data_IF_661277405724
#
_entry.id   IF_661277405724
#
_cell.length_a   1.000
_cell.length_b   1.000
_cell.length_c   1.000
_cell.angle_alpha   90.00
_cell.angle_beta   90.00
_cell.angle_gamma   90.00
#
_symmetry.space_group_name_H-M   'P 1'
#
loop_
_entity.id
_entity.type
_entity.pdbx_description
1 polymer ?
#
# COMPACT_ATOMS: atom_id res chain seq x y z
N UNK A 1 -2.08 -16.21 -18.70
CA UNK A 1 -2.25 -15.81 -17.41
C UNK A 1 -3.16 -14.34 -17.96
N UNK A 2 -4.62 -13.97 -18.22
CA UNK A 2 -5.16 -12.87 -18.33
C UNK A 2 -5.10 -12.07 -17.26
N UNK A 3 -4.39 -10.64 -17.22
CA UNK A 3 -4.11 -9.56 -16.43
C UNK A 3 -5.69 -9.29 -16.70
N UNK A 4 -6.39 -8.81 -15.50
CA UNK A 4 -7.83 -8.46 -14.89
C UNK A 4 -8.07 -7.13 -15.89
N UNK A 5 -8.30 -7.24 -16.85
CA UNK A 5 -8.42 -5.73 -17.62
C UNK A 5 -9.97 -5.28 -17.16
N UNK A 6 -10.09 -4.34 -15.95
CA UNK A 6 -10.85 -3.63 -15.21
C UNK A 6 -10.33 -2.20 -14.63
N UNK A 7 -11.34 -1.89 -14.21
CA UNK A 7 -11.13 -0.65 -13.01
C UNK A 7 -10.37 -1.22 -12.03
N UNK A 8 -9.77 -0.65 -11.01
CA UNK A 8 -9.55 -0.73 -9.82
C UNK A 8 -10.65 -1.13 -8.81
N UNK A 9 -11.58 -0.05 -8.81
CA UNK A 9 -13.07 -0.85 -7.98
C UNK A 9 -13.16 -2.41 -8.39
N UNK A 10 -13.57 -2.70 -9.56
CA UNK A 10 -13.53 -4.03 -10.14
C UNK A 10 -12.54 -4.93 -9.44
N UNK A 11 -11.90 -5.13 -9.93
CA UNK A 11 -10.01 -5.55 -9.42
C UNK A 11 -10.92 -5.94 -7.90
N UNK A 12 -11.07 -5.04 -6.96
CA UNK A 12 -10.92 -4.72 -5.62
C UNK A 12 -11.91 -5.97 -5.38
N UNK A 13 -13.49 -5.99 -5.94
CA UNK A 13 -14.65 -6.70 -5.95
C UNK A 13 -14.36 -8.18 -6.60
N UNK A 14 -13.69 -7.83 -7.26
CA UNK A 14 -13.25 -9.39 -8.05
C UNK A 14 -12.50 -9.89 -6.89
N UNK A 15 -11.81 -9.60 -6.47
CA UNK A 15 -10.97 -10.22 -5.20
C UNK A 15 -11.88 -10.76 -4.05
N UNK A 16 -12.44 -10.03 -3.61
CA UNK A 16 -12.97 -10.05 -2.47
C UNK A 16 -14.29 -11.28 -2.83
N UNK A 17 -14.96 -10.90 -3.69
CA UNK A 17 -16.06 -11.84 -4.50
C UNK A 17 -15.43 -13.16 -4.51
N UNK A 18 -14.43 -13.50 -5.39
CA UNK A 18 -13.70 -14.44 -5.83
C UNK A 18 -13.76 -15.32 -4.16
N UNK A 19 -12.84 -14.38 -3.34
CA UNK A 19 -12.47 -14.70 -2.17
C UNK A 19 -13.41 -15.76 -1.07
N UNK A 20 -14.56 -14.64 -1.11
CA UNK A 20 -15.59 -15.08 -0.43
C UNK A 20 -16.60 -16.44 -1.07
N UNK A 21 -16.38 -16.57 -2.47
CA UNK A 21 -17.14 -17.52 -2.94
C UNK A 21 -16.47 -19.06 -2.99
N UNK A 22 -14.71 -19.08 -3.27
CA UNK A 22 -14.15 -19.94 -2.76
C UNK A 22 -12.96 -20.18 -1.29
N UNK A 23 -13.53 -19.25 -0.41
CA UNK A 23 -12.40 -19.66 0.90
C UNK A 23 -10.60 -19.39 0.24
N UNK A 24 -10.56 -18.91 -1.15
CA UNK A 24 -8.90 -18.91 -1.02
C UNK A 24 -9.09 -17.55 -1.72
N UNK A 25 -7.95 -17.16 -1.50
CA UNK A 25 -7.50 -15.37 -1.82
C UNK A 25 -7.64 -15.54 -3.60
N UNK A 26 -8.37 -14.71 -3.58
CA UNK A 26 -8.47 -14.71 -4.89
C UNK A 26 -8.95 -15.40 -6.13
N UNK A 27 -9.94 -16.56 -5.11
CA UNK A 27 -9.85 -17.93 -5.89
C UNK A 27 -8.89 -18.54 -6.60
N UNK A 28 -7.44 -18.49 -5.80
CA UNK A 28 -6.29 -19.34 -6.02
C UNK A 28 -6.14 -20.03 -5.64
N UNK A 29 -6.95 -21.70 -6.30
CA UNK A 29 -6.70 -22.92 -4.88
C UNK A 29 -5.38 -23.25 -5.37
N UNK A 30 -4.86 -23.10 -6.65
CA UNK A 30 -3.46 -23.63 -7.25
C UNK A 30 -2.54 -21.87 -7.48
N UNK A 31 -1.43 -22.54 -7.30
CA UNK A 31 -0.34 -21.21 -7.40
C UNK A 31 0.47 -21.65 -8.79
N UNK A 32 0.04 -21.24 -10.10
CA UNK A 32 0.42 -22.17 -11.49
C UNK A 32 1.83 -21.40 -11.44
N UNK A 33 2.30 -20.39 -11.32
CA UNK A 33 3.67 -19.51 -11.57
C UNK A 33 4.87 -20.57 -10.43
N UNK A 34 4.53 -20.95 -9.69
CA UNK A 34 4.84 -21.18 -8.35
C UNK A 34 5.07 -23.32 -8.97
N UNK A 35 3.96 -23.72 -9.32
CA UNK A 35 4.14 -24.94 -9.63
C UNK A 35 4.72 -25.45 -11.40
N UNK A 36 4.75 -24.33 -12.01
CA UNK A 36 5.22 -24.17 -13.27
C UNK A 36 6.64 -23.86 -13.36
N UNK A 37 7.26 -23.01 -12.36
CA UNK A 37 8.32 -22.22 -12.37
C UNK A 37 8.88 -22.02 -10.92
N UNK A 38 9.30 -22.77 -10.22
CA UNK A 38 9.25 -22.83 -8.36
C UNK A 38 10.39 -21.61 -9.06
N UNK A 39 10.97 -21.81 -9.62
CA UNK A 39 12.55 -20.91 -9.22
C UNK A 39 12.47 -19.82 -9.64
N UNK A 40 11.56 -19.29 -10.59
CA UNK A 40 10.88 -17.85 -10.55
C UNK A 40 10.00 -17.47 -9.79
N UNK A 41 9.35 -18.36 -9.59
CA UNK A 41 8.68 -18.11 -8.32
C UNK A 41 9.67 -17.21 -7.20
N UNK A 42 10.10 -18.01 -6.37
CA UNK A 42 11.52 -17.89 -5.29
C UNK A 42 12.49 -16.64 -5.98
N UNK A 43 12.88 -16.75 -6.79
CA UNK A 43 13.77 -15.23 -7.09
C UNK A 43 12.74 -14.00 -7.58
N UNK A 44 11.42 -14.13 -7.75
CA UNK A 44 10.37 -12.88 -7.80
C UNK A 44 10.31 -12.38 -6.46
N UNK A 45 9.85 -13.54 -5.12
CA UNK A 45 10.05 -13.12 -4.03
C UNK A 45 11.37 -12.63 -3.03
N UNK A 46 12.24 -13.01 -3.76
CA UNK A 46 13.50 -12.92 -3.14
C UNK A 46 13.84 -11.24 -3.52
N UNK A 47 13.37 -11.27 -4.50
CA UNK A 47 14.14 -10.09 -5.13
C UNK A 47 13.25 -8.80 -4.35
N UNK A 48 11.74 -9.36 -4.35
CA UNK A 48 11.06 -8.15 -3.98
C UNK A 48 11.04 -7.66 -2.24
N UNK A 49 11.07 -8.55 -1.94
CA UNK A 49 11.37 -8.56 -0.22
C UNK A 49 12.79 -7.96 -0.33
N UNK A 50 13.62 -8.09 -0.93
CA UNK A 50 15.72 -7.39 -1.01
C UNK A 50 15.15 -5.73 -1.40
N UNK A 51 14.07 -5.82 -2.08
CA UNK A 51 14.08 -4.45 -2.19
C UNK A 51 13.37 -3.73 -1.20
N UNK A 52 12.46 -4.13 -0.51
CA UNK A 52 11.29 -3.39 0.48
C UNK A 52 12.77 -3.41 1.56
N UNK A 53 13.35 -4.63 2.06
CA UNK A 53 14.58 -4.00 2.84
C UNK A 53 15.84 -3.21 2.70
N UNK A 54 15.66 -3.21 1.37
CA UNK A 54 16.83 -2.18 1.29
C UNK A 54 16.35 -0.81 1.21
N UNK A 55 15.34 -0.49 0.28
CA UNK A 55 14.78 0.70 0.29
C UNK A 55 14.65 1.22 2.30
N UNK A 56 14.45 0.38 2.47
CA UNK A 56 14.03 1.02 4.21
C UNK A 56 15.37 1.23 4.84
N UNK A 57 16.60 0.39 4.84
CA UNK A 57 17.90 0.47 5.36
C UNK A 57 18.56 1.83 4.57
N UNK A 58 18.11 2.09 3.59
CA UNK A 58 19.11 3.02 2.72
C UNK A 58 18.12 4.83 3.25
N UNK A 59 16.90 4.88 3.17
CA UNK A 59 15.70 5.87 3.67
C UNK A 59 16.13 6.54 4.80
N UNK A 60 16.42 5.12 6.03
CA UNK A 60 16.02 6.06 7.37
C UNK A 60 18.09 6.78 7.76
N UNK A 61 18.72 6.91 6.93
CA UNK A 61 20.10 7.52 6.22
C UNK A 61 19.54 9.27 6.01
N UNK A 62 18.11 9.82 5.08
CA UNK A 62 17.58 10.29 5.38
C UNK A 62 17.26 11.50 6.42
N UNK A 63 16.47 10.54 7.40
CA UNK A 63 16.37 11.08 8.44
C UNK A 63 16.87 11.82 9.40
N UNK A 64 16.72 12.89 9.62
CA UNK A 64 16.85 13.88 10.71
C UNK A 64 16.36 13.28 12.24
N UNK A 65 14.91 12.85 12.48
CA UNK A 65 14.82 12.08 13.75
C UNK A 65 15.34 10.57 13.51
N UNK A 66 15.46 10.71 15.07
CA UNK A 66 16.55 9.67 15.99
C UNK A 66 15.56 8.29 15.76
N UNK A 67 13.90 8.55 16.04
CA UNK A 67 13.31 7.63 15.81
C UNK A 67 13.16 6.90 14.34
N UNK A 68 12.92 7.43 13.49
CA UNK A 68 13.32 6.87 12.05
C UNK A 68 14.78 6.19 12.37
N UNK A 69 15.55 7.23 12.45
CA UNK A 69 17.34 7.28 12.01
C UNK A 69 17.69 6.12 12.73
N UNK A 70 17.48 5.87 14.02
CA UNK A 70 17.87 4.74 14.70
C UNK A 70 17.49 4.01 15.86
N UNK A 71 15.45 4.51 15.76
CA UNK A 71 15.31 3.22 16.41
C UNK A 71 14.37 2.38 15.14
N UNK A 72 14.32 3.00 13.92
CA UNK A 72 14.19 2.27 12.86
C UNK A 72 12.35 2.36 12.51
N UNK A 73 11.90 2.85 13.17
CA UNK A 73 10.26 3.82 13.13
C UNK A 73 9.63 3.92 11.63
N UNK A 74 9.83 3.07 10.62
CA UNK A 74 9.91 3.54 9.56
C UNK A 74 9.20 1.91 8.82
N UNK A 75 8.23 1.63 7.59
CA UNK A 75 8.59 0.35 6.97
C UNK A 75 7.82 0.82 5.53
N UNK A 76 8.16 0.01 4.63
CA UNK A 76 7.83 0.22 3.61
C UNK A 76 7.23 -1.47 2.82
N UNK A 77 6.54 -1.09 2.14
CA UNK A 77 5.78 -2.32 1.31
C UNK A 77 5.41 -2.44 -0.21
N UNK A 78 5.33 -3.42 -0.52
CA UNK A 78 4.93 -3.61 -2.30
C UNK A 78 3.27 -3.73 -1.83
N UNK A 79 2.56 -3.47 -2.71
CA UNK A 79 0.85 -3.78 -2.61
C UNK A 79 0.67 -4.09 -4.06
N UNK A 80 -0.79 -4.93 -4.00
CA UNK A 80 -1.25 -5.14 -5.44
C UNK A 80 -2.11 -4.02 -6.14
N UNK A 81 -2.38 -3.94 -7.08
CA UNK A 81 -3.46 -2.37 -7.51
C UNK A 81 -4.89 -2.41 -6.56
N UNK A 82 -5.60 -3.75 -6.30
CA UNK A 82 -6.40 -3.67 -5.15
C UNK A 82 -5.76 -3.61 -3.92
N UNK A 83 -4.67 -3.47 -3.62
CA UNK A 83 -4.42 -2.58 -2.19
C UNK A 83 -3.76 -4.15 -1.22
N UNK A 84 -3.80 -5.15 -1.93
CA UNK A 84 -3.05 -6.29 -0.70
C UNK A 84 -1.46 -6.47 -0.22
N UNK A 85 -1.29 -6.61 0.44
CA UNK A 85 0.65 -6.30 0.34
C UNK A 85 1.02 -7.77 -0.26
N UNK A 86 2.42 -7.64 -1.00
CA UNK A 86 3.05 -8.90 -1.55
C UNK A 86 4.11 -8.71 -0.79
N UNK A 87 5.04 -7.88 -0.39
CA UNK A 87 6.24 -7.96 0.05
C UNK A 87 6.75 -6.76 1.13
N UNK A 88 7.33 -6.68 1.94
CA UNK A 88 7.24 -5.69 3.34
C UNK A 88 8.92 -5.97 3.53
N UNK A 89 9.39 -4.48 4.58
CA UNK A 89 10.10 -4.42 5.19
C UNK A 89 9.84 -4.83 6.39
N UNK A 90 10.72 -5.06 6.96
CA UNK A 90 10.85 -5.10 9.04
C UNK A 90 10.53 -3.34 9.28
N UNK A 91 9.96 -3.29 10.90
CA UNK A 91 10.04 -2.46 11.30
C UNK A 91 8.60 -2.06 11.79
N UNK A 92 8.31 -1.22 11.88
CA UNK A 92 6.46 -0.93 12.44
C UNK A 92 5.48 -1.52 11.06
N UNK A 93 5.30 -3.05 11.08
CA UNK A 93 4.49 -3.57 10.51
C UNK A 93 3.19 -3.23 10.67
N UNK A 94 2.62 -3.14 11.89
CA UNK A 94 0.85 -2.46 11.74
C UNK A 94 0.70 -1.68 10.43
N UNK A 95 1.40 -0.66 9.84
CA UNK A 95 1.10 -0.19 8.90
C UNK A 95 0.95 -0.74 7.48
N UNK A 96 1.50 -2.25 7.49
CA UNK A 96 1.52 -3.20 6.64
C UNK A 96 -0.40 -3.06 6.09
N UNK A 97 -1.11 -3.34 7.08
CA UNK A 97 -2.93 -3.44 7.35
C UNK A 97 -3.32 -1.91 7.27
N UNK A 98 -2.91 -0.95 7.66
CA UNK A 98 -3.19 0.71 7.91
C UNK A 98 -3.30 1.31 6.10
N UNK A 99 -1.42 0.71 5.43
CA UNK A 99 -1.79 1.41 4.46
C UNK A 99 -2.51 0.32 3.36
N UNK A 100 -2.87 -0.35 3.53
CA UNK A 100 -3.73 -1.55 2.48
C UNK A 100 -5.29 -0.55 2.71
N UNK A 101 -5.54 -0.56 3.70
CA UNK A 101 -6.93 0.49 4.42
C UNK A 101 -7.09 1.75 3.09
N UNK A 102 -5.58 2.26 3.22
CA UNK A 102 -6.03 3.70 2.38
C UNK A 102 -5.95 3.43 1.03
N UNK A 103 -5.43 2.50 0.69
CA UNK A 103 -5.76 2.19 -0.96
C UNK A 103 -7.13 1.66 -1.34
N UNK A 104 -7.48 0.69 -0.33
CA UNK A 104 -9.14 0.18 -0.43
C UNK A 104 -9.91 1.59 -0.73
N UNK A 105 -9.52 2.00 0.55
CA UNK A 105 -10.55 3.74 0.77
C UNK A 105 -10.38 4.45 -0.48
N UNK A 106 -8.95 4.97 -1.45
CA UNK A 106 -8.91 5.62 -2.07
C UNK A 106 -9.80 4.87 -3.64
N UNK A 107 -9.90 3.48 -3.37
CA UNK A 107 -10.63 2.84 -4.64
C UNK A 107 -12.19 3.14 -3.94
N UNK A 108 -12.64 2.94 -3.32
CA UNK A 108 -13.93 3.03 -2.61
C UNK A 108 -14.71 4.45 -3.02
N UNK A 109 -13.37 5.92 -2.01
CA UNK A 109 -14.04 6.96 -2.77
C UNK A 109 -13.79 7.31 -3.84
N UNK A 110 -13.66 6.63 -5.03
CA UNK A 110 -13.50 6.97 -6.52
C UNK A 110 -12.04 8.18 -6.98
N UNK A 111 -11.48 7.65 -6.89
CA UNK A 111 -10.06 8.40 -6.54
C UNK A 111 -9.88 8.21 -8.04
N UNK A 112 -9.48 6.65 -9.38
CA UNK A 112 -9.39 6.92 -10.25
C UNK A 112 -9.91 7.39 -10.91
N UNK A 113 -11.60 8.13 -10.93
CA UNK A 113 -12.29 8.80 -11.67
C UNK A 113 -11.95 10.36 -11.28
N UNK A 114 -11.98 10.61 -10.28
CA UNK A 114 -11.43 12.01 -9.23
C UNK A 114 -10.57 11.88 -8.09
N UNK A 115 -9.57 12.32 -8.01
CA UNK A 115 -9.08 13.34 -8.78
C UNK A 115 -8.19 12.77 -9.90
N UNK A 116 -8.59 10.89 -9.62
CA UNK A 116 -7.41 10.60 -10.81
C UNK A 116 -6.43 10.06 -10.16
N UNK A 117 -5.60 8.90 -10.92
CA UNK A 117 -4.34 8.35 -10.45
C UNK A 117 -3.36 8.68 -11.74
N UNK A 118 -2.46 9.19 -11.71
CA UNK A 118 -1.64 9.06 -13.07
C UNK A 118 0.03 8.61 -12.22
N UNK A 119 0.65 8.01 -13.13
CA UNK A 119 2.28 8.06 -12.84
C UNK A 119 2.85 9.17 -12.74
N UNK A 120 3.58 9.04 -11.51
CA UNK A 120 4.33 10.12 -10.90
C UNK A 120 3.53 11.14 -9.17
N UNK A 121 2.06 10.52 -9.63
CA UNK A 121 1.74 10.89 -8.24
C UNK A 121 1.80 10.12 -7.26
N UNK A 122 2.15 11.45 -6.05
CA UNK A 122 2.26 11.29 -4.46
C UNK A 122 1.30 11.42 -3.70
N UNK A 123 0.49 10.29 -3.24
CA UNK A 123 -0.38 10.07 -2.14
C UNK A 123 0.14 10.33 -0.84
N UNK A 124 -0.40 11.18 0.57
CA UNK A 124 0.06 11.33 1.55
C UNK A 124 -1.29 11.09 2.27
N UNK A 125 -1.27 10.04 3.45
CA UNK A 125 -2.61 10.16 4.47
C UNK A 125 -2.24 9.53 5.65
N UNK A 126 -2.90 10.26 6.38
CA UNK A 126 -2.58 9.78 8.54
C UNK A 126 -3.85 9.73 9.41
N UNK A 127 -4.86 9.98 8.39
CA UNK A 127 -6.11 9.84 9.22
C UNK A 127 -6.84 8.49 10.01
N UNK A 128 -6.52 8.33 11.21
CA UNK A 128 -6.63 7.53 12.42
C UNK A 128 -8.51 6.95 11.93
N UNK A 129 -9.27 7.69 11.59
CA UNK A 129 -10.97 7.26 11.14
C UNK A 129 -11.00 6.44 10.07
N UNK A 130 -10.09 6.78 9.24
CA UNK A 130 -10.02 5.83 7.63
C UNK A 130 -8.55 4.03 8.32
N UNK A 131 -8.76 4.15 9.32
CA UNK A 131 -8.14 2.81 10.03
C UNK A 131 -6.27 3.33 10.26
N UNK A 132 -5.60 4.20 9.86
CA UNK A 132 -4.83 4.58 10.98
C UNK A 132 -4.06 4.50 12.49
N UNK A 133 -3.09 4.33 12.82
CA UNK A 133 -2.90 4.07 14.27
C UNK A 133 -3.01 5.28 15.21
N UNK A 134 -2.67 6.26 14.56
CA UNK A 134 -2.44 7.60 14.92
C UNK A 134 -1.98 8.80 14.26
N UNK A 135 -2.06 10.20 14.40
CA UNK A 135 -1.66 11.06 13.04
C UNK A 135 -0.56 11.18 13.02
N UNK A 136 0.41 11.10 14.18
CA UNK A 136 2.02 10.88 14.36
C UNK A 136 2.65 9.77 12.84
N UNK A 137 2.20 9.07 12.61
CA UNK A 137 2.05 7.78 11.45
C UNK A 137 1.85 8.15 10.21
N UNK A 138 2.66 8.70 9.11
CA UNK A 138 2.42 9.44 7.92
C UNK A 138 2.88 8.43 7.08
N UNK A 139 1.51 8.21 5.72
CA UNK A 139 1.68 7.03 5.18
C UNK A 139 2.23 7.93 3.86
N UNK A 140 3.05 7.58 2.98
CA UNK A 140 3.21 8.07 1.66
C UNK A 140 3.12 6.61 0.94
N UNK A 141 1.95 6.64 -0.28
CA UNK A 141 1.77 6.04 -1.25
C UNK A 141 1.78 6.39 -2.71
N UNK A 142 2.76 5.97 -3.43
CA UNK A 142 2.90 6.03 -5.14
C UNK A 142 2.26 4.75 -5.69
N UNK A 143 1.91 5.17 -6.57
CA UNK A 143 0.84 4.24 -7.84
C UNK A 143 2.52 3.73 -8.65
N UNK A 144 2.29 2.76 -8.97
CA UNK A 144 3.34 2.11 -10.01
C UNK A 144 3.48 1.66 -11.42
N UNK A 145 3.45 2.67 -12.44
CA UNK A 145 2.75 2.05 -13.71
C UNK A 145 4.02 1.26 -14.18
N UNK A 146 3.31 0.08 -14.85
CA UNK A 146 4.36 -0.23 -15.97
C UNK A 146 3.78 -0.61 -17.82
N UNK A 147 4.30 -0.32 -18.45
CA UNK A 147 3.90 -0.47 -20.11
C UNK A 147 4.38 -1.68 -20.02
N UNK A 148 3.85 -2.60 -21.01
CA UNK A 148 4.24 -3.68 -21.21
C UNK A 148 4.91 -3.67 -22.55
N UNK A 149 6.09 -4.09 -23.03
CA UNK A 149 6.79 -3.71 -24.26
C UNK A 149 6.06 -4.53 -25.82
N UNK A 150 5.11 -3.94 -25.65
CA UNK A 150 4.36 -4.17 -27.15
C UNK A 150 3.54 -2.70 -27.30
N UNK A 151 3.45 -1.64 -28.58
CA UNK A 151 2.76 -0.81 -28.34
C UNK A 151 1.56 -0.89 -28.82
N UNK A 152 0.57 -0.33 -27.63
CA UNK A 152 -0.68 0.75 -28.08
C UNK A 152 -1.16 0.64 -26.80
N UNK A 153 -1.25 2.13 -26.35
CA UNK A 153 -1.55 2.43 -25.08
C UNK A 153 -3.33 2.27 -24.68
N UNK A 154 -3.80 1.82 -23.42
CA UNK A 154 -4.94 1.77 -23.11
C UNK A 154 -4.91 1.66 -21.42
N UNK A 155 -4.88 2.94 -20.57
CA UNK A 155 -5.36 2.68 -19.42
C UNK A 155 -4.48 2.37 -18.05
N UNK A 156 -4.64 3.03 -16.80
CA UNK A 156 -3.64 2.29 -16.06
C UNK A 156 -4.30 1.09 -15.20
N UNK A 157 -3.62 -0.06 -16.35
CA UNK A 157 -3.89 -1.48 -15.45
C UNK A 157 -2.48 -2.11 -15.28
N UNK A 158 -1.69 -1.73 -14.89
CA UNK A 158 -0.39 -2.26 -14.18
C UNK A 158 -0.28 -1.36 -13.12
N UNK A 159 -0.87 -1.12 -12.13
CA UNK A 159 -0.82 -0.10 -10.93
C UNK A 159 -0.36 -1.03 -9.71
N UNK A 160 0.75 -1.08 -9.17
CA UNK A 160 1.71 -1.81 -8.18
C UNK A 160 1.82 -0.32 -7.19
N UNK A 161 1.51 -0.39 -5.80
CA UNK A 161 1.75 0.76 -4.44
C UNK A 161 2.87 0.37 -4.09
N UNK A 162 3.58 1.40 -3.56
CA UNK A 162 4.63 1.50 -2.68
C UNK A 162 4.14 2.31 -1.55
N UNK A 163 4.05 1.94 -0.71
CA UNK A 163 3.78 2.61 0.87
C UNK A 163 4.96 2.46 1.81
N UNK A 164 5.07 4.20 2.20
CA UNK A 164 6.04 4.28 3.23
C UNK A 164 5.29 4.76 4.49
N UNK A 165 5.39 4.37 5.73
CA UNK A 165 5.24 4.50 6.83
C UNK A 165 6.16 5.32 7.18
N UNK A 166 6.08 6.41 8.49
CA UNK A 166 6.69 7.08 9.21
C UNK A 166 6.61 7.72 10.20
N UNK A 167 7.30 7.02 11.38
CA UNK A 167 7.04 8.10 12.52
C UNK A 167 7.26 9.08 12.61
N UNK A 168 7.24 10.42 12.78
CA UNK A 168 7.52 11.86 13.11
C UNK A 168 7.90 12.22 14.05
N UNK A 169 7.27 11.93 15.36
CA UNK A 169 7.56 12.32 16.66
C UNK A 169 6.53 10.72 17.81
N UNK A 170 6.91 10.49 18.72
CA UNK A 170 6.13 9.77 19.62
C UNK A 170 5.40 10.69 20.80
N UNK A 171 5.05 11.38 20.03
CA UNK A 171 4.03 12.50 20.69
C UNK A 171 2.95 11.68 20.61
N UNK A 172 2.56 10.79 21.78
CA UNK A 172 1.33 10.49 22.50
C UNK A 172 0.91 11.67 23.57
N UNK A 173 0.06 12.85 22.45
CA UNK A 173 -0.42 14.07 23.49
C UNK A 173 -1.86 13.65 24.38
N UNK A 174 -1.63 13.79 25.57
CA UNK A 174 -2.26 13.60 26.49
C UNK A 174 -4.21 13.55 25.62
N UNK A 175 -5.02 12.49 25.92
CA UNK A 175 -6.04 12.33 25.25
C UNK A 175 -6.43 14.11 25.15
N UNK A 176 -6.98 14.67 23.98
CA UNK A 176 -8.05 15.41 23.49
C UNK A 176 -9.10 15.10 23.68
N UNK A 177 -10.24 15.71 23.78
CA UNK A 177 -11.64 14.99 24.46
C UNK A 177 -11.80 14.87 22.82
N UNK A 178 -11.73 15.73 21.80
CA UNK A 178 -12.27 15.62 20.48
C UNK A 178 -11.03 16.33 19.37
N UNK A 179 -10.76 15.47 18.10
CA UNK A 179 -10.38 16.00 17.33
C UNK A 179 -10.59 17.66 16.38
N UNK A 180 -11.44 17.96 16.91
CA UNK A 180 -12.00 19.46 17.07
C UNK A 180 -12.17 20.13 18.11
N UNK A 181 -11.83 21.22 18.22
CA UNK A 181 -12.16 22.07 19.90
C UNK A 181 -14.22 22.21 19.41
N UNK A 182 -14.09 21.76 20.43
CA UNK A 182 -15.82 22.08 20.34
C UNK A 182 -16.01 23.98 20.07
N UNK A 183 -16.29 24.24 19.15
CA UNK A 183 -16.86 25.55 18.34
C UNK A 183 -18.11 25.21 18.95
N UNK A 184 -18.60 25.62 20.45
CA UNK A 184 -20.50 26.19 20.02
C UNK A 184 -20.48 27.30 19.61
N UNK A 185 -21.30 27.03 18.60
CA UNK A 185 -21.14 28.26 17.55
C UNK A 185 -22.01 29.57 18.46
N UNK A 186 -21.57 30.59 18.56
CA UNK A 186 -22.49 31.79 18.83
C UNK A 186 -21.69 33.06 17.86
#
# INVERSE_FOLDING_TARGET
MSVATGSLRQMLEDVRRKTQETGYYAGLRELPLRQENPFRWEEALAKLVAATVTAREVAVHIAASPITRSLNETCFALFTPDGDAVALSTGIIVHVHTMSEDIKQMIEAGYEEFPGIRDGDIFSNNDPALGNVHTTDIHTLIPIFYEPVSRTQVFPQDCTHVGLSEAMDWNSPSPEVSLWPTTSAR
#
